data_IF_141615419589
#
_entry.id   IF_141615419589
#
_cell.length_a   1.000
_cell.length_b   1.000
_cell.length_c   1.000
_cell.angle_alpha   90.00
_cell.angle_beta   90.00
_cell.angle_gamma   90.00
#
_symmetry.space_group_name_H-M   'P 1'
#
loop_
_entity.id
_entity.type
_entity.pdbx_description
1 polymer ?
#
# COMPACT_ATOMS: atom_id res chain seq x y z
N UNK A 1 59.48 -8.93 -48.05
CA UNK A 1 58.17 -8.11 -47.57
C UNK A 1 56.74 -9.87 -47.77
N UNK A 2 56.99 -10.66 -46.55
CA UNK A 2 55.99 -11.07 -46.11
C UNK A 2 56.19 -11.29 -44.47
N UNK A 3 55.14 -11.23 -43.99
CA UNK A 3 54.26 -12.64 -42.76
C UNK A 3 53.25 -11.76 -42.18
N UNK A 4 52.29 -12.63 -42.30
CA UNK A 4 50.72 -12.06 -41.40
C UNK A 4 50.68 -12.22 -40.23
N UNK A 5 50.55 -11.11 -39.20
CA UNK A 5 50.70 -10.86 -37.83
C UNK A 5 49.35 -11.89 -37.56
N UNK A 6 49.39 -13.20 -37.01
CA UNK A 6 48.79 -13.82 -36.50
C UNK A 6 47.34 -13.57 -35.54
N UNK A 7 46.34 -13.36 -35.66
CA UNK A 7 45.42 -13.57 -34.90
C UNK A 7 45.44 -14.33 -33.56
N UNK A 8 45.50 -13.74 -32.60
CA UNK A 8 45.51 -14.03 -31.02
C UNK A 8 44.10 -15.11 -30.72
N UNK A 9 44.23 -16.40 -31.27
CA UNK A 9 42.93 -17.27 -30.92
C UNK A 9 43.31 -16.91 -29.44
N UNK A 10 42.06 -16.88 -28.46
CA UNK A 10 41.64 -16.88 -27.06
C UNK A 10 42.01 -18.51 -26.70
N UNK A 11 42.76 -18.77 -26.32
CA UNK A 11 43.20 -20.11 -25.55
C UNK A 11 41.79 -20.96 -25.26
N UNK A 12 41.10 -21.59 -25.40
CA UNK A 12 40.72 -22.68 -25.02
C UNK A 12 41.12 -23.14 -23.85
N UNK A 13 40.84 -22.91 -22.86
CA UNK A 13 41.19 -23.25 -21.81
C UNK A 13 40.70 -24.84 -21.13
N UNK A 14 40.89 -25.78 -21.68
CA UNK A 14 40.35 -27.10 -21.06
C UNK A 14 39.50 -27.00 -19.56
N UNK A 15 38.46 -27.45 -19.72
CA UNK A 15 37.86 -27.44 -18.65
C UNK A 15 39.11 -28.86 -17.32
N UNK A 16 39.10 -28.13 -16.36
CA UNK A 16 39.62 -28.65 -15.09
C UNK A 16 38.51 -29.65 -15.13
N UNK A 17 39.01 -31.57 -15.25
CA UNK A 17 38.45 -31.80 -15.19
C UNK A 17 39.11 -32.91 -13.47
N UNK A 18 38.85 -32.26 -12.47
CA UNK A 18 39.08 -32.74 -11.20
C UNK A 18 39.20 -32.06 -9.71
N UNK A 19 39.63 -30.99 -10.09
CA UNK A 19 39.19 -30.31 -8.69
C UNK A 19 37.43 -29.76 -7.67
N UNK A 20 37.54 -30.81 -7.16
CA UNK A 20 35.88 -30.21 -6.30
C UNK A 20 35.56 -28.91 -6.81
N UNK A 21 34.56 -28.71 -6.78
CA UNK A 21 34.40 -27.08 -6.55
C UNK A 21 33.49 -26.69 -5.34
N UNK A 22 34.85 -26.59 -4.57
CA UNK A 22 35.05 -25.99 -3.39
C UNK A 22 34.23 -24.65 -2.44
N UNK A 23 33.69 -23.72 -3.85
CA UNK A 23 33.37 -22.48 -3.13
C UNK A 23 31.93 -22.40 -4.71
N UNK A 24 30.75 -22.10 -3.72
CA UNK A 24 29.59 -21.87 -4.35
C UNK A 24 29.53 -20.35 -4.07
N UNK A 25 29.46 -19.16 -5.56
CA UNK A 25 29.40 -18.06 -5.57
C UNK A 25 27.76 -17.27 -4.59
N UNK A 26 27.41 -16.77 -3.83
CA UNK A 26 25.92 -16.19 -3.63
C UNK A 26 25.63 -15.23 -4.24
N UNK A 27 26.16 -14.25 -5.03
CA UNK A 27 25.78 -12.80 -5.84
C UNK A 27 24.75 -13.67 -6.58
N UNK A 28 24.41 -14.71 -7.55
CA UNK A 28 23.55 -14.76 -8.23
C UNK A 28 22.04 -15.53 -7.26
N UNK A 29 22.60 -16.01 -5.88
CA UNK A 29 21.13 -16.22 -5.16
C UNK A 29 20.97 -14.84 -4.63
N UNK A 30 21.28 -14.04 -4.24
CA UNK A 30 20.92 -12.75 -3.73
C UNK A 30 20.04 -11.80 -4.15
N UNK A 31 20.37 -12.28 -6.15
CA UNK A 31 19.54 -11.02 -7.13
C UNK A 31 17.96 -12.43 -6.65
N UNK A 32 18.12 -13.18 -7.10
CA UNK A 32 16.79 -14.63 -6.98
C UNK A 32 15.95 -14.34 -6.00
N UNK A 33 16.49 -13.94 -4.29
CA UNK A 33 15.73 -13.77 -3.25
C UNK A 33 15.77 -12.54 -3.39
N UNK A 34 15.95 -11.26 -3.51
CA UNK A 34 15.37 -9.95 -4.02
C UNK A 34 14.24 -10.03 -4.89
N UNK A 35 14.53 -10.55 -5.81
CA UNK A 35 13.13 -10.39 -6.61
C UNK A 35 12.11 -11.10 -6.56
N UNK A 36 11.95 -12.21 -5.69
CA UNK A 36 10.95 -13.04 -4.62
C UNK A 36 10.34 -11.75 -4.26
N UNK A 37 11.41 -11.75 -3.20
CA UNK A 37 10.92 -10.32 -2.59
C UNK A 37 9.85 -9.10 -2.74
N UNK A 38 10.62 -8.45 -3.94
CA UNK A 38 9.90 -7.33 -5.00
C UNK A 38 8.73 -7.69 -5.46
N UNK A 39 8.70 -9.07 -6.05
CA UNK A 39 7.41 -9.31 -6.67
C UNK A 39 6.59 -9.32 -5.29
N UNK A 40 6.11 -10.13 -4.07
CA UNK A 40 5.64 -10.11 -2.86
C UNK A 40 5.19 -8.72 -2.48
N UNK A 41 6.15 -8.12 -2.17
CA UNK A 41 5.93 -6.51 -1.94
C UNK A 41 4.78 -5.99 -2.95
N UNK A 42 5.16 -6.02 -4.13
CA UNK A 42 4.18 -5.90 -5.44
C UNK A 42 2.82 -6.09 -5.77
N UNK A 43 2.89 -7.33 -4.92
CA UNK A 43 1.08 -8.02 -5.08
C UNK A 43 0.27 -7.59 -4.90
N UNK A 44 0.48 -6.83 -3.39
CA UNK A 44 -1.13 -5.99 -2.41
C UNK A 44 -1.42 -5.40 -3.24
N UNK A 45 -2.95 -5.64 -3.58
CA UNK A 45 -3.84 -4.18 -4.32
C UNK A 45 -4.10 -3.29 -3.05
N UNK A 46 -4.07 -1.66 -4.08
CA UNK A 46 -4.04 -0.62 -2.94
C UNK A 46 -6.26 -1.00 -2.63
N UNK A 47 -6.08 -0.80 -1.06
CA UNK A 47 -7.11 -1.12 -0.85
C UNK A 47 -8.35 0.13 -0.84
N UNK A 48 -9.33 -0.44 -1.55
CA UNK A 48 -10.08 0.57 -2.41
C UNK A 48 -11.28 0.83 -1.64
N UNK A 49 -11.95 1.77 -0.43
CA UNK A 49 -13.01 1.44 0.20
C UNK A 49 -14.34 2.09 -1.07
N UNK A 50 -14.94 1.21 -1.93
CA UNK A 50 -15.76 1.50 -2.56
C UNK A 50 -17.40 1.54 -1.78
N UNK A 51 -17.92 2.69 -1.34
CA UNK A 51 -19.40 2.22 -0.91
C UNK A 51 -20.07 2.30 -2.06
N UNK A 52 -20.85 1.65 -2.49
CA UNK A 52 -21.59 1.69 -3.29
C UNK A 52 -23.09 2.20 -2.71
N UNK A 53 -23.94 3.57 -2.55
CA UNK A 53 -24.55 3.81 -2.21
C UNK A 53 -26.13 4.04 -3.58
N UNK A 54 -26.79 3.13 -3.08
CA UNK A 54 -28.09 2.99 -3.79
C UNK A 54 -29.07 4.01 -3.36
N UNK A 55 -29.51 4.92 -3.90
CA UNK A 55 -30.07 6.09 -3.57
C UNK A 55 -31.79 5.41 -4.00
N UNK A 56 -32.87 5.70 -2.87
CA UNK A 56 -33.76 5.41 -3.63
C UNK A 56 -34.79 6.79 -4.43
N UNK A 57 -35.45 6.72 -4.98
CA UNK A 57 -35.74 7.34 -6.36
C UNK A 57 -36.91 8.51 -5.74
N UNK A 58 -36.37 9.49 -5.59
CA UNK A 58 -37.17 10.41 -4.51
C UNK A 58 -38.46 10.43 -4.56
N UNK A 59 -39.61 10.84 -3.63
CA UNK A 59 -40.67 10.63 -3.82
C UNK A 59 -41.16 11.66 -4.67
N UNK A 60 -40.62 12.64 -4.90
CA UNK A 60 -41.17 13.26 -6.03
C UNK A 60 -40.05 14.46 -7.01
N UNK A 61 -39.96 14.65 -8.33
CA UNK A 61 -39.41 15.11 -8.62
C UNK A 61 -38.62 16.51 -8.29
N UNK A 62 -37.50 16.62 -7.78
CA UNK A 62 -36.52 17.71 -6.83
C UNK A 62 -36.61 17.76 -5.84
N UNK A 63 -36.89 16.94 -4.78
CA UNK A 63 -36.88 16.66 -3.68
C UNK A 63 -35.57 15.50 -3.70
N UNK A 64 -34.34 16.07 -3.88
CA UNK A 64 -32.82 15.68 -3.91
C UNK A 64 -32.61 15.22 -2.23
N UNK A 65 -33.33 14.35 -1.64
CA UNK A 65 -32.97 14.15 -0.32
C UNK A 65 -31.65 14.24 0.17
N UNK A 66 -30.97 14.92 1.17
CA UNK A 66 -29.88 15.00 1.63
C UNK A 66 -28.79 13.49 1.58
N UNK A 67 -28.20 13.49 0.34
CA UNK A 67 -27.64 12.49 -0.45
C UNK A 67 -25.98 12.39 0.44
N UNK A 68 -25.70 12.56 1.57
CA UNK A 68 -24.53 12.04 2.51
C UNK A 68 -24.63 12.27 3.60
N UNK A 69 -24.98 11.55 4.91
CA UNK A 69 -24.61 11.83 6.22
C UNK A 69 -23.15 12.55 6.49
N UNK A 70 -23.52 13.27 7.33
CA UNK A 70 -21.86 14.41 7.46
C UNK A 70 -20.48 13.12 7.83
N UNK A 71 -20.22 12.93 6.90
CA UNK A 71 -18.66 12.29 7.92
C UNK A 71 -18.18 13.11 9.49
N UNK A 72 -18.10 12.45 10.09
CA UNK A 72 -17.36 12.94 11.39
C UNK A 72 -15.70 12.14 11.42
N UNK A 73 -14.88 13.36 11.92
CA UNK A 73 -13.43 13.23 11.98
C UNK A 73 -12.86 13.67 13.46
N UNK A 74 -11.97 12.26 13.84
CA UNK A 74 -11.32 12.04 15.32
C UNK A 74 -10.43 12.14 14.87
N UNK A 75 -9.74 12.68 15.28
CA UNK A 75 -7.90 13.36 15.25
C UNK A 75 -7.38 13.67 16.49
N UNK A 76 -6.09 12.94 16.89
CA UNK A 76 -5.35 12.78 17.40
C UNK A 76 -4.41 13.61 17.37
N UNK A 77 -3.66 14.65 18.02
CA UNK A 77 -2.47 15.13 17.76
C UNK A 77 -1.24 14.82 18.45
N UNK A 78 -0.31 15.26 17.94
CA UNK A 78 1.24 14.23 18.47
C UNK A 78 0.84 14.80 20.51
N UNK A 79 0.42 15.73 20.79
CA UNK A 79 0.63 16.39 22.10
C UNK A 79 -0.65 15.75 23.15
N UNK A 80 -1.08 14.18 22.49
CA UNK A 80 -2.35 13.73 22.86
C UNK A 80 -4.04 14.01 22.82
N UNK A 81 -3.91 15.68 22.44
CA UNK A 81 -5.21 16.20 22.62
C UNK A 81 -5.88 15.49 21.31
N UNK A 82 -7.45 15.28 21.74
CA UNK A 82 -8.30 14.88 20.75
C UNK A 82 -9.42 15.89 19.94
N UNK A 83 -9.57 16.10 18.61
CA UNK A 83 -10.00 16.80 18.18
C UNK A 83 -11.07 16.09 17.45
N UNK A 84 -12.33 16.94 17.76
CA UNK A 84 -13.70 16.34 16.64
C UNK A 84 -13.62 17.38 15.71
N UNK A 85 -13.67 16.88 14.18
CA UNK A 85 -14.04 17.57 13.28
C UNK A 85 -13.17 18.74 13.18
N UNK A 86 -11.71 18.69 13.37
CA UNK A 86 -10.90 19.93 13.56
C UNK A 86 -10.69 20.83 14.85
N UNK A 87 -11.85 21.08 15.75
CA UNK A 87 -12.23 21.39 17.10
C UNK A 87 -11.59 20.07 18.29
N UNK A 88 -10.52 21.19 19.39
CA UNK A 88 -9.96 20.39 20.43
C UNK A 88 -11.33 19.95 21.25
N UNK A 89 -11.67 18.86 21.87
CA UNK A 89 -12.78 18.01 22.90
C UNK A 89 -12.09 17.79 23.97
N UNK A 90 -12.84 17.00 25.12
CA UNK A 90 -12.37 16.44 26.11
C UNK A 90 -12.68 15.05 25.91
N UNK A 91 -12.37 14.34 26.63
CA UNK A 91 -12.97 13.29 26.73
C UNK A 91 -13.86 12.97 26.91
N UNK A 92 -14.53 13.77 27.77
CA UNK A 92 -16.00 13.85 28.76
C UNK A 92 -16.84 13.89 27.44
N UNK A 93 -16.25 15.30 26.94
CA UNK A 93 -17.25 15.84 25.82
C UNK A 93 -17.33 15.18 24.37
N UNK A 94 -15.99 14.25 24.07
CA UNK A 94 -16.01 13.27 23.35
C UNK A 94 -16.95 12.25 23.46
N UNK A 95 -17.28 12.05 24.44
CA UNK A 95 -17.90 10.56 24.74
C UNK A 95 -19.84 11.41 24.57
N UNK A 96 -19.72 12.36 24.96
CA UNK A 96 -21.09 12.84 25.10
C UNK A 96 -21.31 13.00 23.62
N UNK A 97 -20.75 13.44 22.60
CA UNK A 97 -20.49 13.78 21.27
C UNK A 97 -21.08 12.23 20.02
N UNK A 98 -19.92 11.28 20.67
CA UNK A 98 -20.45 10.14 20.24
C UNK A 98 -22.07 9.45 20.53
N UNK A 99 -22.50 9.38 21.58
CA UNK A 99 -23.69 8.96 21.85
C UNK A 99 -24.98 9.79 21.45
N UNK A 100 -24.52 10.99 21.21
CA UNK A 100 -25.62 11.58 20.33
C UNK A 100 -25.41 11.63 18.53
N UNK A 101 -24.55 11.30 18.29
CA UNK A 101 -24.39 10.89 16.87
C UNK A 101 -24.35 9.63 16.60
N UNK A 102 -24.03 8.44 17.28
CA UNK A 102 -24.71 7.28 17.48
C UNK A 102 -26.40 7.21 17.23
N UNK A 103 -27.36 7.89 18.12
CA UNK A 103 -28.68 7.99 17.74
C UNK A 103 -29.29 9.31 16.63
N UNK A 104 -28.11 9.42 15.64
CA UNK A 104 -28.48 10.17 14.51
C UNK A 104 -28.86 9.17 13.40
N UNK A 105 -30.38 9.50 12.67
CA UNK A 105 -30.91 8.50 11.78
C UNK A 105 -30.59 9.37 10.02
N UNK A 106 -29.96 9.43 9.02
CA UNK A 106 -28.76 8.26 8.92
C UNK A 106 -27.67 8.71 9.78
N UNK A 107 -27.25 7.55 10.05
CA UNK A 107 -26.27 7.21 11.15
C UNK A 107 -24.95 7.91 10.40
N UNK A 108 -24.07 8.97 10.85
CA UNK A 108 -22.61 8.99 10.01
C UNK A 108 -21.44 8.22 10.07
N UNK A 109 -20.64 7.91 8.68
CA UNK A 109 -19.55 7.79 8.70
C UNK A 109 -18.72 8.21 9.18
N UNK A 110 -17.88 7.06 10.18
CA UNK A 110 -16.45 7.35 10.84
C UNK A 110 -15.10 7.34 10.07
#
# INVERSE_FOLDING_TARGET
MASRRGARGRAFLPFDHGQPIATIGLAPFAGILLTVMLVFAALRPPVQHAVLVDLPAPPYPGEIGVLSPPTNKIIITRDGQVLWNAAPVSDAQLADILLSVADDNPQPSL
#
